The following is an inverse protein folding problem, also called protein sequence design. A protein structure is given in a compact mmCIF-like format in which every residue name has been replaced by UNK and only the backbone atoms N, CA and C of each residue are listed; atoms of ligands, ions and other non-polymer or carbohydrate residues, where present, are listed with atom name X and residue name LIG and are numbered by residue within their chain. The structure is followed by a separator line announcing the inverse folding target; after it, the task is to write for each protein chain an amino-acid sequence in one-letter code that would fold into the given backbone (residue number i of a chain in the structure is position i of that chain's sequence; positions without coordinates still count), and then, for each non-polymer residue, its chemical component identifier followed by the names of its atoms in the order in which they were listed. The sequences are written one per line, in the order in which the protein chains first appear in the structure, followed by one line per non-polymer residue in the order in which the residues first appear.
data_IF_512954971223
#
_entry.id   IF_512954971223
#
_cell.length_a   1.000
_cell.length_b   1.000
_cell.length_c   1.000
_cell.angle_alpha   90.00
_cell.angle_beta   90.00
_cell.angle_gamma   90.00
#
_symmetry.space_group_name_H-M   'P 1'
#
loop_
_entity.id
_entity.type
_entity.pdbx_description
1 polymer ?
#
# COMPACT_ATOMS: atom_id res chain seq x y z
N UNK A 1 -3.16 8.42 18.64
CA UNK A 1 -3.57 8.49 17.01
C UNK A 1 -3.14 7.21 16.32
N UNK A 2 -4.12 6.25 15.20
CA UNK A 2 -3.81 5.47 14.51
C UNK A 2 -3.85 5.94 13.21
N UNK A 3 -2.89 4.75 12.05
CA UNK A 3 -3.60 4.96 10.90
C UNK A 3 -4.28 4.19 9.98
N UNK A 4 -5.68 4.04 9.58
CA UNK A 4 -6.19 3.33 8.77
C UNK A 4 -6.01 3.89 7.25
N UNK A 5 -5.58 2.54 6.53
CA UNK A 5 -5.50 1.93 5.11
C UNK A 5 -7.05 1.68 4.62
N UNK A 6 -7.66 2.64 3.55
CA UNK A 6 -8.63 1.73 2.85
C UNK A 6 -8.25 1.89 1.08
N UNK A 7 -8.56 0.64 0.80
CA UNK A 7 -7.92 0.31 -0.50
C UNK A 7 -8.83 -0.96 -1.21
N UNK A 8 -8.40 -0.38 -2.52
CA UNK A 8 -9.82 -1.24 -3.76
C UNK A 8 -8.28 -1.33 -4.62
N UNK A 9 -8.59 -2.98 -5.08
CA UNK A 9 -7.71 -3.69 -6.24
C UNK A 9 -8.07 -3.32 -7.75
N UNK A 10 -7.46 -2.84 -8.44
CA UNK A 10 -7.31 -2.22 -10.03
C UNK A 10 -7.60 -3.56 -10.95
N UNK A 11 -8.27 -3.77 -11.22
CA UNK A 11 -8.60 -4.95 -12.29
C UNK A 11 -8.55 -6.42 -11.91
N UNK A 12 -8.99 -6.59 -10.61
CA UNK A 12 -9.14 -7.65 -9.80
C UNK A 12 -10.01 -8.86 -10.15
N UNK A 13 -10.90 -8.43 -11.22
CA UNK A 13 -11.78 -9.28 -11.75
C UNK A 13 -10.90 -9.91 -12.70
N UNK A 14 -9.70 -9.37 -13.15
CA UNK A 14 -8.70 -10.12 -14.82
C UNK A 14 -7.66 -11.03 -14.04
N UNK A 15 -7.66 -10.98 -12.91
CA UNK A 15 -6.98 -12.64 -12.26
C UNK A 15 -7.84 -13.04 -11.36
N UNK A 16 -7.33 -14.60 -11.14
CA UNK A 16 -8.52 -15.30 -9.83
C UNK A 16 -7.64 -14.62 -8.34
N UNK A 17 -8.94 -14.93 -7.73
CA UNK A 17 -8.29 -14.13 -6.13
C UNK A 17 -7.32 -14.77 -5.64
N UNK A 18 -7.24 -15.58 -5.32
CA UNK A 18 -6.30 -16.51 -4.89
C UNK A 18 -4.75 -16.28 -5.11
N UNK A 19 -4.56 -15.88 -6.37
CA UNK A 19 -3.16 -14.79 -6.80
C UNK A 19 -2.79 -13.99 -5.84
N UNK A 20 -3.42 -12.90 -6.47
CA UNK A 20 -3.40 -11.64 -5.62
C UNK A 20 -3.55 -11.62 -3.96
N UNK A 21 -5.03 -12.55 -4.06
CA UNK A 21 -4.98 -12.23 -2.16
C UNK A 21 -3.89 -12.86 -1.51
N UNK A 22 -3.52 -14.11 -2.01
CA UNK A 22 -1.84 -14.74 -1.21
C UNK A 22 -0.77 -14.32 -1.05
N UNK A 23 -0.90 -13.36 -2.02
CA UNK A 23 0.64 -12.27 -2.62
C UNK A 23 0.60 -11.29 -1.41
N UNK A 24 -0.69 -10.33 -1.22
CA UNK A 24 -1.12 -9.56 -0.17
C UNK A 24 -1.19 -9.76 1.12
N UNK A 25 -1.31 -11.59 1.38
CA UNK A 25 -1.46 -11.67 2.75
C UNK A 25 -0.17 -11.74 3.54
N UNK A 26 0.96 -11.57 3.27
CA UNK A 26 2.08 -11.53 3.47
C UNK A 26 2.60 -10.15 4.06
N UNK A 27 2.27 -9.38 3.52
CA UNK A 27 2.21 -8.13 3.68
C UNK A 27 1.62 -7.64 4.46
N UNK A 28 -0.19 -7.83 4.51
CA UNK A 28 -0.89 -7.46 5.21
C UNK A 28 -0.38 -8.15 6.99
N UNK A 29 0.04 -9.47 6.83
CA UNK A 29 0.01 -10.16 8.00
C UNK A 29 1.16 -9.19 8.82
N UNK A 30 2.24 -8.15 8.09
CA UNK A 30 2.58 -7.14 8.55
C UNK A 30 2.25 -6.26 9.47
N UNK A 31 0.86 -6.20 8.97
CA UNK A 31 0.06 -5.15 9.85
C UNK A 31 -0.48 -5.38 11.10
N UNK A 32 -0.55 -6.96 11.14
CA UNK A 32 -1.05 -7.37 12.56
C UNK A 32 -2.23 -8.62 12.11
N UNK A 33 -3.11 -8.97 12.91
CA UNK A 33 -3.49 -10.15 13.27
C UNK A 33 -5.31 -9.81 12.02
N UNK A 34 -5.40 -10.84 11.32
CA UNK A 34 -6.61 -10.74 10.21
C UNK A 34 -7.81 -10.50 11.30
N UNK A 35 -8.57 -10.13 10.29
CA UNK A 35 -9.68 -8.84 10.86
C UNK A 35 -10.01 -7.91 12.18
N UNK A 36 -8.94 -8.24 13.19
CA UNK A 36 -8.93 -7.44 14.02
C UNK A 36 -7.59 -6.01 13.36
N UNK A 37 -6.88 -6.65 12.48
CA UNK A 37 -6.11 -5.21 12.13
C UNK A 37 -5.89 -5.34 10.74
N UNK A 38 -6.12 -6.06 9.51
CA UNK A 38 -6.81 -5.73 8.39
C UNK A 38 -7.73 -6.64 8.23
N UNK A 39 -8.63 -6.43 7.18
CA UNK A 39 -9.69 -7.24 6.51
C UNK A 39 -9.75 -7.05 4.99
N UNK A 40 -10.11 -7.89 4.22
CA UNK A 40 -10.55 -8.13 2.82
C UNK A 40 -11.67 -8.38 2.63
N UNK A 41 -12.85 -7.18 2.11
CA UNK A 41 -14.29 -7.32 2.44
C UNK A 41 -15.02 -7.08 0.89
N UNK A 42 -15.65 -7.31 0.16
CA UNK A 42 -16.67 -6.85 -0.68
C UNK A 42 -15.67 -7.80 -2.30
N UNK A 43 -14.90 -8.58 -1.41
CA UNK A 43 -14.50 -9.41 -2.76
C UNK A 43 -12.73 -8.63 -3.00
N UNK A 44 -12.48 -7.64 -3.13
CA UNK A 44 -11.65 -6.83 -3.72
C UNK A 44 -10.83 -5.71 -2.70
N UNK A 45 -12.06 -5.39 -1.57
CA UNK A 45 -11.53 -4.33 -0.70
C UNK A 45 -11.13 -4.25 0.10
N UNK A 46 -10.11 -3.53 0.88
CA UNK A 46 -9.09 -3.74 2.07
C UNK A 46 -8.79 -2.62 2.85
N UNK A 47 -9.12 -3.27 3.76
CA UNK A 47 -8.70 -2.43 5.22
C UNK A 47 -8.38 -2.51 6.26
N UNK A 48 -7.15 -1.92 7.01
CA UNK A 48 -5.83 -1.89 7.93
C UNK A 48 -6.03 -0.73 8.85
N UNK A 49 -5.50 -1.31 9.88
CA UNK A 49 -5.52 -0.80 11.21
C UNK A 49 -4.23 -0.43 11.17
N UNK A 50 -3.05 0.22 11.65
CA UNK A 50 -1.73 0.45 11.72
C UNK A 50 -1.26 1.90 12.32
N UNK A 51 0.33 1.45 13.35
CA UNK A 51 0.61 2.75 13.57
C UNK A 51 0.58 4.23 12.88
N UNK A 52 0.21 4.99 12.81
CA UNK A 52 0.70 5.92 11.78
C UNK A 52 2.16 5.90 11.14
N UNK A 53 3.17 5.93 11.78
CA UNK A 53 4.49 5.93 11.01
C UNK A 53 4.77 4.55 10.55
N UNK A 54 3.97 3.99 10.23
CA UNK A 54 4.12 2.51 8.87
C UNK A 54 3.44 3.01 8.21
N UNK A 55 2.24 3.86 8.12
CA UNK A 55 0.88 3.82 7.46
C UNK A 55 1.70 3.72 5.99
N UNK A 56 2.07 4.88 6.06
CA UNK A 56 2.70 5.50 4.34
C UNK A 56 3.90 4.13 3.98
N UNK A 57 4.64 3.56 4.57
CA UNK A 57 5.17 2.24 4.64
C UNK A 57 4.26 1.00 3.99
N UNK A 58 3.34 0.81 4.75
CA UNK A 58 2.36 -0.31 4.24
C UNK A 58 1.52 -0.25 3.09
N UNK A 59 1.13 1.12 2.77
CA UNK A 59 0.88 1.52 1.67
C UNK A 59 1.44 1.22 0.18
N UNK A 60 2.84 1.80 0.53
CA UNK A 60 3.71 1.92 -0.54
C UNK A 60 4.00 0.15 -0.79
N UNK A 61 4.42 -0.83 0.33
CA UNK A 61 4.48 -2.22 0.40
C UNK A 61 3.12 -2.67 -0.53
N UNK A 62 2.32 -1.71 -0.46
CA UNK A 62 0.90 -3.01 -1.31
C UNK A 62 0.61 -2.29 -2.64
N UNK A 63 1.56 -1.76 -2.54
CA UNK A 63 1.30 -0.98 -4.34
C UNK A 63 2.31 -1.80 -4.64
N UNK A 64 3.81 -1.84 -4.10
CA UNK A 64 4.62 -2.75 -4.76
C UNK A 64 4.29 -4.28 -4.70
N UNK A 65 3.50 -4.78 -3.74
CA UNK A 65 3.37 -6.12 -4.22
C UNK A 65 2.26 -6.25 -5.43
N UNK A 66 1.07 -5.76 -5.44
CA UNK A 66 0.32 -5.63 -5.91
C UNK A 66 0.45 -5.70 -7.63
N UNK A 67 1.35 -4.39 -8.35
CA UNK A 67 2.25 -4.56 -8.86
C UNK A 67 3.09 -5.48 -9.73
N UNK A 68 3.40 -6.52 -9.02
CA UNK A 68 4.34 -7.30 -9.06
C UNK A 68 3.42 -8.58 -10.07
N UNK A 69 1.78 -8.32 -9.86
CA UNK A 69 0.80 -8.87 -11.36
C UNK A 69 0.70 -8.50 -12.08
N UNK A 70 0.87 -8.46 -13.39
CA UNK A 70 0.30 -8.08 -14.87
C UNK A 70 -0.67 -7.48 -14.62
N UNK A 71 -1.09 -6.07 -15.43
CA UNK A 71 -2.17 -5.44 -15.39
C UNK A 71 -3.24 -5.49 -14.15
N UNK A 72 -2.47 -5.47 -12.56
CA UNK A 72 -3.35 -5.32 -10.93
C UNK A 72 -2.84 -4.19 -11.20
N UNK A 73 -3.69 -3.39 -10.21
CA UNK A 73 -3.01 -1.94 -9.63
C UNK A 73 -3.96 -2.48 -8.23
N UNK A 74 -3.62 -1.00 -7.27
CA UNK A 74 -4.06 -0.63 -6.39
C UNK A 74 -4.29 0.57 -5.69
N UNK A 75 -5.80 1.46 -5.29
CA UNK A 75 -5.98 2.55 -5.10
C UNK A 75 -6.46 2.43 -3.71
N UNK A 76 -5.71 3.49 -2.69
CA UNK A 76 -5.48 3.45 -1.61
C UNK A 76 -5.58 5.36 -1.25
N UNK A 77 -6.28 5.16 0.31
CA UNK A 77 -6.03 6.21 1.31
C UNK A 77 -5.94 5.94 2.69
N UNK A 78 -4.99 7.24 2.89
CA UNK A 78 -4.38 6.52 4.27
C UNK A 78 -5.47 8.19 5.14
N UNK A 79 -5.78 7.58 6.27
CA UNK A 79 -6.28 8.45 7.63
C UNK A 79 -5.77 8.13 8.81
N UNK A 80 -5.24 9.70 9.41
CA UNK A 80 -4.39 9.53 10.44
C UNK A 80 -5.76 10.06 11.34
N UNK A 81 -5.85 9.70 12.42
CA UNK A 81 -6.85 10.08 13.87
C UNK A 81 -6.76 8.88 15.08
N UNK A 82 -7.54 9.62 15.58
CA UNK A 82 -8.22 8.73 16.42
C UNK A 82 -8.89 7.69 16.21
N UNK A 83 -9.11 6.05 16.92
CA UNK A 83 -10.42 5.21 16.67
C UNK A 83 -10.97 5.12 18.11
N UNK A 84 -12.28 5.91 17.78
CA UNK A 84 -13.35 6.19 19.28
C UNK A 84 -13.98 4.83 19.05
N UNK A 85 -14.34 3.83 18.59
CA UNK A 85 -14.89 2.81 18.39
C UNK A 85 -13.99 1.17 17.51
N UNK A 86 -13.87 0.33 18.59
CA UNK A 86 -12.58 -0.47 17.99
C UNK A 86 -13.46 -1.92 18.31
N UNK A 87 -14.02 -2.45 16.68
CA UNK A 87 -15.03 -3.75 17.02
C UNK A 87 -13.87 -4.83 16.57
N UNK A 88 -14.45 -5.86 16.87
CA UNK A 88 -13.86 -7.23 16.75
C UNK A 88 -13.35 -7.68 14.88
N UNK A 89 -13.72 -6.83 14.45
CA UNK A 89 -13.67 -6.73 12.80
C UNK A 89 -12.77 -5.06 12.37
N UNK A 90 -12.53 -5.18 11.40
CA UNK A 90 -11.63 -3.70 11.24
C UNK A 90 -12.88 -2.68 10.66
N UNK A 91 -13.40 -3.45 9.39
CA UNK A 91 -14.56 -2.73 8.74
C UNK A 91 -15.98 -2.84 9.49
N UNK A 92 -16.11 -3.09 10.89
CA UNK A 92 -17.39 -2.54 11.76
C UNK A 92 -16.25 -1.51 12.81
N UNK A 93 -15.06 -1.29 12.71
CA UNK A 93 -14.91 0.23 13.71
C UNK A 93 -14.58 1.03 13.06
N UNK A 94 -14.52 2.14 14.09
CA UNK A 94 -14.87 3.82 13.71
C UNK A 94 -14.21 4.92 14.64
N UNK A 95 -14.25 6.07 14.15
CA UNK A 95 -13.48 7.22 14.12
C UNK A 95 -12.42 8.18 13.29
N UNK A 96 -11.86 8.90 13.94
CA UNK A 96 -11.34 10.11 12.89
C UNK A 96 -10.82 9.34 11.82
N UNK A 97 -9.58 8.32 12.34
CA UNK A 97 -8.82 7.42 11.25
C UNK A 97 -9.43 7.26 9.71
N UNK A 98 -11.00 6.45 10.38
CA UNK A 98 -11.46 5.78 9.41
C UNK A 98 -12.47 7.11 8.60
N UNK A 99 -12.90 7.60 9.65
CA UNK A 99 -13.44 9.29 7.96
C UNK A 99 -12.87 9.74 7.79
N UNK A 100 -11.26 9.88 7.44
CA UNK A 100 -10.60 10.69 7.02
C UNK A 100 -9.86 9.32 5.95
N UNK A 101 -9.70 8.32 6.35
CA UNK A 101 -9.09 7.63 5.56
C UNK A 101 -10.74 7.47 3.72
N UNK A 102 -11.56 7.37 4.30
CA UNK A 102 -12.65 7.07 3.38
C UNK A 102 -13.00 8.34 2.89
N UNK A 103 -12.72 9.24 3.43
CA UNK A 103 -13.41 10.95 2.82
C UNK A 103 -12.19 11.02 1.64
N UNK A 104 -10.68 10.44 2.04
CA UNK A 104 -9.18 10.83 0.97
C UNK A 104 -9.76 9.76 -0.01
N UNK A 105 -10.14 8.77 0.46
CA UNK A 105 -10.55 7.61 -0.91
C UNK A 105 -11.59 7.80 -1.81
N UNK A 106 -13.00 8.33 -1.08
CA UNK A 106 -14.07 9.13 -1.94
C UNK A 106 -13.16 9.71 -3.04
N UNK A 107 -11.78 10.71 -2.88
CA UNK A 107 -11.58 11.84 -3.31
C UNK A 107 -10.57 11.51 -4.22
N UNK A 108 -10.28 10.38 -4.41
CA UNK A 108 -9.02 9.96 -5.39
C UNK A 108 -9.26 10.15 -6.90
N UNK A 109 -10.62 9.70 -7.23
CA UNK A 109 -10.46 10.38 -8.64
C UNK A 109 -9.93 9.25 -9.14
N UNK A 110 -8.75 9.71 -9.86
CA UNK A 110 -7.69 9.26 -11.16
C UNK A 110 -6.96 8.88 -10.96
N UNK A 111 -6.45 9.36 -9.16
CA UNK A 111 -5.28 9.19 -8.02
C UNK A 111 -5.52 7.73 -7.49
N UNK A 112 -4.00 7.05 -7.29
CA UNK A 112 -4.34 5.45 -7.02
C UNK A 112 -3.50 5.81 -5.49
N UNK A 113 -3.07 6.83 -4.80
CA UNK A 113 -2.70 7.03 -3.36
C UNK A 113 -3.02 8.62 -3.28
N UNK A 114 -3.41 8.44 -1.64
CA UNK A 114 -3.80 10.12 -0.80
C UNK A 114 -3.72 9.60 0.51
N UNK A 115 -3.66 10.79 1.13
CA UNK A 115 -3.31 11.07 2.56
C UNK A 115 -4.50 11.91 3.45
N UNK A 116 -5.10 11.35 4.38
CA UNK A 116 -5.51 13.30 5.04
C UNK A 116 -5.62 12.75 6.43
N UNK A 117 -5.10 13.82 6.95
CA UNK A 117 -4.80 13.71 8.58
C UNK A 117 -5.92 15.36 9.69
N UNK A 118 -5.25 15.18 10.52
CA UNK A 118 -5.85 16.38 11.08
C UNK A 118 -5.02 17.83 10.95
N UNK A 119 -3.81 17.74 9.77
CA UNK A 119 -2.97 18.73 10.02
C UNK A 119 -3.44 18.88 8.23
N UNK A 120 -4.27 19.93 7.76
CA UNK A 120 -4.26 20.24 6.27
C UNK A 120 -3.43 20.85 5.57
N UNK A 121 -2.35 21.27 6.47
CA UNK A 121 -1.00 22.51 5.73
C UNK A 121 -0.13 20.69 5.50
N UNK A 122 -0.01 20.04 6.30
CA UNK A 122 1.06 18.89 5.91
C UNK A 122 -0.01 17.84 4.89
N UNK A 123 -1.30 17.34 4.68
CA UNK A 123 -1.68 17.04 4.06
C UNK A 123 -1.45 17.51 2.84
N UNK A 124 -1.56 18.99 2.62
CA UNK A 124 -1.20 19.67 0.99
C UNK A 124 -0.22 19.41 0.63
N UNK A 125 0.84 19.26 1.34
CA UNK A 125 2.38 19.14 0.99
C UNK A 125 2.49 17.83 0.71
N UNK A 126 2.01 16.88 1.59
CA UNK A 126 2.29 15.49 1.47
C UNK A 126 1.69 14.72 0.12
N UNK A 127 0.40 15.14 -0.05
CA UNK A 127 -0.45 14.26 -1.30
C UNK A 127 0.33 15.15 -2.32
N UNK A 128 0.81 16.24 -2.56
CA UNK A 128 1.60 17.21 -3.85
C UNK A 128 3.08 15.89 -3.86
N UNK A 129 3.75 15.41 -2.77
CA UNK A 129 4.53 14.48 -2.79
C UNK A 129 4.02 12.99 -3.55
N UNK A 130 3.11 12.55 -2.96
CA UNK A 130 2.49 11.47 -3.05
C UNK A 130 1.94 11.20 -4.80
N UNK A 131 1.64 12.65 -4.93
CA UNK A 131 1.04 12.73 -6.71
C UNK A 131 2.36 12.51 -7.33
N UNK A 132 3.66 12.59 -7.28
CA UNK A 132 5.02 12.89 -7.68
C UNK A 132 5.49 11.50 -7.65
N UNK A 133 4.96 10.50 -6.73
CA UNK A 133 5.66 9.30 -6.28
C UNK A 133 5.09 8.43 -7.12
N UNK A 134 3.60 8.84 -7.50
CA UNK A 134 2.24 7.75 -7.77
C UNK A 134 2.66 8.05 -9.73
N UNK A 135 3.47 9.18 -10.26
CA UNK A 135 3.86 9.45 -11.92
C UNK A 135 4.77 7.83 -12.16
N UNK A 136 5.47 7.57 -10.86
CA UNK A 136 6.29 6.54 -11.19
C UNK A 136 5.80 5.18 -10.45
N UNK A 137 4.86 5.05 -9.48
CA UNK A 137 5.08 4.32 -9.10
C UNK A 137 3.70 3.36 -9.84
N UNK A 138 3.10 4.23 -10.26
CA UNK A 138 1.74 3.40 -10.99
C UNK A 138 1.85 2.95 -12.82
N UNK A 139 3.14 3.40 -13.36
CA UNK A 139 3.86 2.67 -13.70
C UNK A 139 4.85 1.70 -13.61
N UNK A 140 4.71 0.93 -12.62
CA UNK A 140 6.04 0.35 -12.39
C UNK A 140 5.37 -1.38 -13.21
N UNK A 141 6.63 -1.99 -14.02
CA UNK A 141 6.38 -3.23 -14.23
C UNK A 141 7.06 -4.34 -12.99
N UNK A 142 6.19 -5.38 -13.13
CA UNK A 142 6.37 -6.70 -12.34
C UNK A 142 7.53 -6.73 -11.80
N UNK A 143 8.68 -6.70 -12.89
CA UNK A 143 10.20 -7.24 -12.06
C UNK A 143 10.83 -6.06 -11.48
N UNK A 144 9.94 -4.65 -11.84
CA UNK A 144 10.46 -3.47 -11.34
C UNK A 144 10.31 -3.60 -9.58
N UNK A 145 8.52 -3.44 -9.43
CA UNK A 145 7.75 -3.92 -8.77
C UNK A 145 8.41 -4.94 -7.16
N UNK A 146 8.80 -5.83 -7.91
CA UNK A 146 9.72 -6.74 -7.35
C UNK A 146 10.68 -6.59 -6.63
N UNK A 147 11.97 -6.12 -7.10
CA UNK A 147 12.98 -5.10 -6.82
C UNK A 147 13.02 -4.30 -6.02
N UNK A 148 11.78 -3.33 -5.97
CA UNK A 148 11.72 -2.09 -5.33
C UNK A 148 11.07 -2.47 -3.76
N UNK A 149 10.22 -3.68 -3.90
CA UNK A 149 9.48 -4.34 -2.67
C UNK A 149 10.94 -5.12 -2.13
N UNK A 150 11.18 -5.81 -2.48
CA UNK A 150 12.50 -6.67 -1.38
C UNK A 150 13.56 -5.05 -0.95
N UNK A 151 14.33 -4.06 -2.16
CA UNK A 151 14.65 -2.96 -1.35
C UNK A 151 14.19 -2.16 0.26
N UNK A 152 12.76 -2.32 -0.26
CA UNK A 152 11.77 -1.63 0.60
C UNK A 152 12.31 -2.29 1.88
N UNK A 153 11.98 -3.59 1.95
CA UNK A 153 11.80 -4.85 2.88
C UNK A 153 13.39 -4.78 3.48
N UNK A 154 14.21 -4.67 3.11
CA UNK A 154 15.83 -4.53 3.07
C UNK A 154 16.64 -3.62 2.63
N UNK A 155 16.67 -2.03 3.68
CA UNK A 155 17.04 -1.44 2.95
C UNK A 155 18.30 -0.92 3.21
N UNK A 156 19.25 -2.07 4.22
CA UNK A 156 20.67 -2.61 4.14
C UNK A 156 21.06 -3.13 2.90
N UNK A 157 20.34 -4.23 2.72
CA UNK A 157 20.97 -5.53 1.34
C UNK A 157 21.75 -3.86 0.28
N UNK A 158 22.96 -4.83 -0.32
CA UNK A 158 23.46 -4.03 -1.57
C UNK A 158 22.80 -4.82 -2.85
N UNK A 159 22.55 -3.70 -3.62
CA UNK A 159 22.01 -4.51 -4.79
C UNK A 159 22.48 -5.46 -5.08
N UNK A 160 23.83 -6.06 -5.42
CA UNK A 160 24.06 -7.27 -6.15
C UNK A 160 23.43 -8.81 -4.55
N UNK A 161 23.36 -8.49 -3.56
CA UNK A 161 22.85 -9.22 -2.90
C UNK A 161 21.16 -9.58 -3.06
N UNK A 162 20.60 -7.79 -2.84
CA UNK A 162 18.89 -8.49 -3.59
C UNK A 162 19.13 -9.08 -5.10
N UNK A 163 20.14 -8.98 -6.16
CA UNK A 163 20.23 -9.60 -7.15
C UNK A 163 20.55 -11.22 -7.19
N UNK A 164 20.99 -11.37 -6.17
CA UNK A 164 21.35 -13.44 -6.15
C UNK A 164 19.88 -13.37 -5.63
N UNK A 165 18.96 -13.05 -4.08
CA UNK A 165 18.14 -13.54 -3.70
C UNK A 165 16.71 -13.28 -4.79
N UNK A 166 17.01 -12.73 -5.88
CA UNK A 166 15.84 -12.46 -6.77
C UNK A 166 16.28 -13.36 -7.81
N UNK A 167 17.67 -14.22 -7.97
CA UNK A 167 17.88 -14.34 -9.40
C UNK A 167 17.93 -13.62 -10.50
N UNK A 168 18.02 -12.72 -9.93
CA UNK A 168 18.26 -11.18 -11.47
C UNK A 168 19.88 -10.66 -11.64
N UNK A 169 19.92 -9.81 -12.83
CA UNK A 169 21.67 -9.74 -13.19
C UNK A 169 21.50 -8.28 -12.32
N UNK A 170 22.62 -8.09 -11.76
CA UNK A 170 22.75 -6.81 -10.63
C UNK A 170 22.63 -5.76 -11.43
N UNK A 171 22.58 -5.70 -12.78
CA UNK A 171 22.85 -4.25 -13.71
C UNK A 171 21.10 -4.11 -13.78
N UNK A 172 20.16 -4.97 -13.63
CA UNK A 172 18.81 -4.89 -13.90
C UNK A 172 18.26 -4.44 -12.61
N UNK A 173 18.71 -4.61 -11.70
CA UNK A 173 18.46 -4.50 -9.56
C UNK A 173 19.08 -3.29 -9.98
N UNK A 174 20.22 -2.65 -10.40
CA UNK A 174 20.50 -0.67 -10.48
C UNK A 174 19.26 0.15 -11.34
N UNK A 175 19.34 -0.54 -12.73
CA UNK A 175 18.74 0.01 -13.54
C UNK A 175 16.97 0.24 -13.21
N UNK A 176 16.34 -0.72 -12.56
CA UNK A 176 15.18 -0.66 -12.16
C UNK A 176 14.86 0.42 -10.49
N UNK A 177 15.90 0.32 -9.56
CA UNK A 177 16.29 1.14 -8.35
C UNK A 177 16.11 2.79 -9.12
N UNK A 178 16.90 3.08 -10.22
CA UNK A 178 17.17 3.77 -10.14
C UNK A 178 15.55 4.70 -11.45
N UNK A 179 14.94 3.89 -11.57
CA UNK A 179 13.74 4.04 -12.16
C UNK A 179 11.84 4.13 -11.57
N UNK A 180 12.67 3.51 -10.43
CA UNK A 180 11.64 2.93 -9.14
C UNK A 180 11.38 4.59 -8.23
#
# INVERSE_FOLDING_TARGET
MEGVITADIINSREVSPDIWLNLLKDTLQNAGVEHSSWEVYRGDSIQLITKPINALYLGISLKAVTKQIPNLDIRMAIGIGEITYRSEKVSSSNGPAFINSGAAFDALNKKTLAIKTPWKDFDEVLNIMLDLAALTMDNWKPAMAEIFKKQLENPTLKQVEIAASLHKKQSNVSYSLKKS
#
